data_IF_505385896486
#
_entry.id   IF_505385896486
#
_cell.length_a   1.000
_cell.length_b   1.000
_cell.length_c   1.000
_cell.angle_alpha   90.00
_cell.angle_beta   90.00
_cell.angle_gamma   90.00
#
_symmetry.space_group_name_H-M   'P 1'
#
loop_
_entity.id
_entity.type
_entity.pdbx_description
1 polymer ?
#
# COMPACT_ATOMS: atom_id res chain seq x y z
N UNK A 1 33.37 -12.55 -1.94
CA UNK A 1 32.65 -12.55 -3.44
C UNK A 1 31.39 -11.36 -3.27
N UNK A 2 30.96 -11.75 -1.97
CA UNK A 2 29.56 -10.02 -1.85
C UNK A 2 30.05 -8.79 -1.78
N UNK A 3 30.99 -8.44 -0.87
CA UNK A 3 31.77 -7.23 -0.96
C UNK A 3 32.18 -6.91 -2.38
N UNK A 4 32.38 -7.13 -3.38
CA UNK A 4 32.69 -6.95 -4.71
C UNK A 4 31.99 -6.71 -5.40
N UNK A 5 30.62 -7.29 -5.74
CA UNK A 5 29.62 -6.85 -6.02
C UNK A 5 28.73 -5.65 -5.65
N UNK A 6 28.67 -5.69 -4.16
CA UNK A 6 28.51 -4.15 -3.89
C UNK A 6 29.42 -2.70 -4.19
N UNK A 7 30.19 -2.78 -3.90
CA UNK A 7 31.88 -2.21 -4.90
C UNK A 7 31.58 -1.71 -6.47
N UNK A 8 31.24 -3.09 -7.05
CA UNK A 8 31.18 -3.09 -8.73
C UNK A 8 29.58 -2.21 -8.93
N UNK A 9 28.65 -2.39 -8.57
CA UNK A 9 27.27 -1.88 -8.00
C UNK A 9 27.16 -0.30 -8.14
N UNK A 10 28.08 0.07 -6.60
CA UNK A 10 28.26 1.11 -6.77
C UNK A 10 29.06 2.33 -7.30
N UNK A 11 29.96 1.38 -8.16
CA UNK A 11 30.73 2.13 -9.02
C UNK A 11 29.59 2.62 -10.01
N UNK A 12 29.18 1.64 -11.09
CA UNK A 12 28.03 1.95 -11.75
C UNK A 12 26.94 3.10 -11.45
N UNK A 13 26.44 2.48 -10.38
CA UNK A 13 25.27 3.68 -9.55
C UNK A 13 25.76 5.28 -9.88
N UNK A 14 27.20 5.68 -9.56
CA UNK A 14 27.98 6.72 -9.33
C UNK A 14 27.39 7.61 -11.06
N UNK A 15 27.41 6.80 -11.88
CA UNK A 15 26.64 7.68 -13.00
C UNK A 15 25.48 8.10 -13.49
N UNK A 16 24.77 7.17 -12.62
CA UNK A 16 23.11 7.40 -12.55
C UNK A 16 22.82 8.52 -12.03
N UNK A 17 22.93 8.41 -10.02
CA UNK A 17 22.99 8.61 -9.06
C UNK A 17 23.73 9.71 -8.56
N UNK A 18 23.61 11.04 -8.45
CA UNK A 18 24.42 12.12 -7.66
C UNK A 18 24.79 11.49 -6.05
N UNK A 19 26.21 11.51 -5.65
CA UNK A 19 27.00 11.18 -5.08
C UNK A 19 26.45 11.48 -3.05
N UNK A 20 25.40 13.25 -3.41
CA UNK A 20 25.04 13.25 -2.53
C UNK A 20 23.31 12.86 -2.21
N UNK A 21 22.63 11.61 -2.97
CA UNK A 21 21.75 10.98 -2.38
C UNK A 21 22.27 9.56 -2.44
N UNK A 22 23.77 9.05 -2.13
CA UNK A 22 24.07 8.07 -2.53
C UNK A 22 24.93 7.73 -0.82
N UNK A 23 24.27 7.23 0.64
CA UNK A 23 25.02 6.77 1.40
C UNK A 23 25.91 5.73 1.90
N UNK A 24 26.99 5.71 1.84
CA UNK A 24 27.86 4.49 2.19
C UNK A 24 28.63 4.79 3.32
N UNK A 25 28.53 5.51 4.28
CA UNK A 25 29.23 6.52 5.07
C UNK A 25 28.27 5.65 6.39
N UNK A 26 29.00 4.70 7.40
CA UNK A 26 28.79 4.27 8.80
C UNK A 26 27.73 4.97 9.32
N UNK A 27 27.67 5.82 9.52
CA UNK A 27 26.50 6.62 10.40
C UNK A 27 24.98 7.33 9.90
N UNK A 28 25.06 7.44 8.70
CA UNK A 28 23.67 7.32 7.77
C UNK A 28 23.44 5.84 7.51
N UNK A 29 24.23 4.92 6.92
CA UNK A 29 23.40 3.91 6.69
C UNK A 29 22.90 3.18 8.23
N UNK A 30 23.53 3.24 9.70
CA UNK A 30 22.98 3.09 10.84
C UNK A 30 21.95 3.69 10.95
N UNK A 31 21.75 5.23 10.83
CA UNK A 31 20.24 6.06 10.78
C UNK A 31 19.04 5.19 10.08
N UNK A 32 19.28 4.73 9.11
CA UNK A 32 18.36 4.23 7.83
C UNK A 32 18.23 2.44 8.54
N UNK A 33 19.01 2.08 9.26
CA UNK A 33 18.82 0.63 10.00
C UNK A 33 18.10 0.30 10.66
N UNK A 34 16.71 1.43 10.94
CA UNK A 34 15.54 1.28 11.98
C UNK A 34 14.48 1.88 10.95
N UNK A 35 13.29 1.14 11.09
CA UNK A 35 11.94 1.66 11.35
C UNK A 35 11.15 2.06 12.69
N UNK A 36 10.33 2.29 12.33
CA UNK A 36 8.98 2.84 14.16
C UNK A 36 9.05 0.89 14.77
N UNK A 37 9.52 -0.04 13.93
CA UNK A 37 9.75 -0.88 15.15
C UNK A 37 11.05 -1.24 16.01
N UNK A 38 11.34 -2.27 16.61
CA UNK A 38 12.12 -2.54 17.23
C UNK A 38 13.37 -3.76 16.56
N UNK A 39 13.39 -3.75 15.54
CA UNK A 39 14.61 -4.63 14.52
C UNK A 39 15.44 -3.41 13.88
N UNK A 40 16.43 -4.16 13.65
CA UNK A 40 17.72 -3.28 12.89
C UNK A 40 18.28 -4.37 12.20
N UNK A 41 18.22 -3.77 11.02
CA UNK A 41 19.29 -4.05 9.90
C UNK A 41 19.99 -2.97 9.10
N UNK A 42 21.15 -3.27 9.11
CA UNK A 42 21.94 -1.84 8.66
C UNK A 42 22.47 -2.17 6.86
N UNK A 43 22.09 -1.38 6.30
CA UNK A 43 21.84 -1.48 4.94
C UNK A 43 23.69 -1.27 4.84
N UNK A 44 24.08 -1.79 3.34
CA UNK A 44 25.54 -1.49 2.68
C UNK A 44 25.03 -0.63 2.14
N UNK A 45 24.18 -0.02 1.18
CA UNK A 45 23.79 1.35 0.34
C UNK A 45 22.36 1.69 0.87
N UNK A 46 22.56 2.64 0.75
CA UNK A 46 21.55 3.45 0.69
C UNK A 46 20.85 4.51 -0.32
N UNK A 47 20.03 4.56 -1.10
CA UNK A 47 19.79 5.41 -2.24
C UNK A 47 18.53 6.42 -2.18
N UNK A 48 18.55 7.71 -2.49
CA UNK A 48 17.48 8.26 -2.77
C UNK A 48 17.13 8.38 -3.84
N UNK A 49 16.44 8.01 -4.27
CA UNK A 49 15.24 7.86 -5.59
C UNK A 49 14.53 9.54 -6.02
N UNK A 50 14.64 9.77 -7.07
CA UNK A 50 13.91 10.62 -7.44
C UNK A 50 13.05 10.38 -8.95
N UNK A 51 13.10 9.60 -9.49
CA UNK A 51 12.25 8.94 -10.54
C UNK A 51 12.25 7.78 -11.09
N UNK A 52 11.32 7.30 -11.89
CA UNK A 52 11.01 6.05 -12.30
C UNK A 52 12.23 5.56 -13.14
N UNK A 53 13.21 6.60 -13.88
CA UNK A 53 14.24 5.78 -14.81
C UNK A 53 15.39 5.52 -13.54
N UNK A 54 15.87 6.09 -12.51
CA UNK A 54 16.46 5.93 -11.58
C UNK A 54 16.27 4.36 -10.99
N UNK A 55 14.66 4.10 -11.04
CA UNK A 55 14.19 3.23 -10.51
C UNK A 55 14.41 1.75 -10.99
N UNK A 56 14.37 1.88 -12.21
CA UNK A 56 14.58 1.24 -13.18
C UNK A 56 15.80 0.94 -13.51
N UNK A 57 16.97 1.49 -13.39
CA UNK A 57 18.58 0.85 -13.59
C UNK A 57 18.88 0.53 -12.69
N UNK A 58 18.38 0.95 -11.70
CA UNK A 58 19.24 0.59 -10.07
C UNK A 58 18.40 -0.63 -10.05
N UNK A 59 17.22 -0.85 -10.23
CA UNK A 59 16.83 -2.71 -10.28
C UNK A 59 17.26 -3.38 -11.06
N UNK A 60 18.02 -3.14 -12.73
CA UNK A 60 18.29 -3.69 -13.81
C UNK A 60 19.88 -4.12 -13.14
N UNK A 61 20.17 -3.26 -12.31
CA UNK A 61 21.67 -3.38 -12.00
C UNK A 61 21.81 -4.05 -10.73
N UNK A 62 20.85 -3.92 -9.91
CA UNK A 62 20.67 -4.89 -8.95
C UNK A 62 20.03 -6.42 -8.81
N UNK A 63 19.53 -6.53 -9.72
CA UNK A 63 19.35 -7.79 -10.94
C UNK A 63 20.92 -8.31 -11.24
N UNK A 64 21.41 -7.76 -12.24
CA UNK A 64 22.85 -8.65 -12.82
C UNK A 64 23.48 -8.42 -11.57
N UNK A 65 24.20 -8.11 -10.47
CA UNK A 65 25.28 -8.24 -9.48
C UNK A 65 23.93 -9.07 -8.44
N UNK A 66 23.16 -10.00 -8.47
CA UNK A 66 22.30 -10.13 -7.54
C UNK A 66 22.10 -10.22 -6.28
N UNK A 67 21.66 -8.89 -6.41
CA UNK A 67 21.82 -7.88 -4.57
C UNK A 67 20.57 -7.68 -4.38
N UNK A 68 19.85 -7.88 -3.24
CA UNK A 68 18.43 -7.82 -2.63
C UNK A 68 18.40 -6.23 -2.56
N UNK A 69 16.90 -5.71 -2.61
CA UNK A 69 16.46 -4.18 -2.61
C UNK A 69 15.37 -4.40 -1.73
N UNK A 70 15.52 -3.70 -1.11
CA UNK A 70 14.37 -2.98 -0.21
C UNK A 70 13.82 -1.42 -0.40
N UNK A 71 12.78 -1.27 -0.52
CA UNK A 71 11.77 -0.22 -1.05
C UNK A 71 11.66 0.57 0.56
N UNK A 72 11.68 1.97 0.86
CA UNK A 72 11.24 2.53 1.83
C UNK A 72 10.76 4.18 1.83
N UNK A 73 9.39 4.28 2.36
CA UNK A 73 8.64 5.14 2.23
C UNK A 73 9.35 6.26 3.46
N UNK A 74 7.99 6.52 4.42
CA UNK A 74 8.24 7.07 5.85
C UNK A 74 9.35 6.08 7.31
N UNK A 75 8.92 4.86 6.70
CA UNK A 75 9.57 3.90 7.50
C UNK A 75 8.58 3.56 8.91
N UNK A 76 7.34 3.83 8.87
CA UNK A 76 6.34 3.85 9.79
C UNK A 76 6.18 2.33 10.22
N UNK A 77 6.78 1.76 10.07
CA UNK A 77 6.36 0.06 10.04
C UNK A 77 6.66 -0.89 11.27
N UNK A 78 5.97 -1.36 12.11
CA UNK A 78 6.47 -2.34 13.28
C UNK A 78 7.10 -3.60 13.03
N UNK A 79 7.31 -4.18 12.03
CA UNK A 79 7.57 -5.53 11.70
C UNK A 79 8.77 -5.68 10.71
N UNK A 80 9.63 -4.55 10.87
CA UNK A 80 10.86 -4.75 9.77
C UNK A 80 10.63 -4.50 8.40
N UNK A 81 9.90 -4.46 7.98
CA UNK A 81 9.59 -4.02 6.41
C UNK A 81 10.17 -3.10 5.62
N UNK A 82 10.70 -2.25 6.31
CA UNK A 82 11.00 -1.03 5.42
C UNK A 82 12.72 -1.22 6.11
N UNK A 83 13.39 -1.97 6.59
CA UNK A 83 14.88 -2.43 6.90
C UNK A 83 15.90 -3.28 5.99
N UNK A 84 16.79 -2.81 5.67
CA UNK A 84 17.71 -3.95 4.75
C UNK A 84 18.72 -4.01 5.52
N UNK A 85 19.54 -5.31 4.94
CA UNK A 85 20.84 -5.58 5.53
C UNK A 85 21.66 -5.77 3.56
N UNK A 86 20.86 -5.05 2.65
CA UNK A 86 21.41 -4.87 1.19
C UNK A 86 21.16 -3.23 0.45
N UNK A 87 20.40 -3.24 -0.56
CA UNK A 87 20.14 -1.68 -0.97
C UNK A 87 18.93 -1.32 -0.27
N UNK A 88 18.79 -0.55 0.72
CA UNK A 88 17.52 0.24 0.66
C UNK A 88 17.27 1.56 -0.13
N UNK A 89 16.41 1.57 -0.74
CA UNK A 89 15.73 2.66 -1.62
C UNK A 89 14.29 3.37 -1.25
N UNK A 90 14.95 4.28 -1.21
CA UNK A 90 13.44 5.55 -0.46
C UNK A 90 13.65 6.42 -1.05
N UNK A 91 11.75 6.71 -1.26
CA UNK A 91 10.70 7.42 -1.94
C UNK A 91 10.97 8.45 -0.80
N UNK A 92 11.27 9.83 -1.14
CA UNK A 92 11.00 10.63 -0.55
C UNK A 92 10.36 11.98 -1.29
N UNK A 93 10.66 13.69 -0.77
CA UNK A 93 10.46 14.52 -1.18
C UNK A 93 10.01 14.98 -2.85
N UNK A 94 11.11 13.86 -3.93
CA UNK A 94 10.58 14.14 -5.55
C UNK A 94 9.73 13.41 -5.74
N UNK A 95 8.95 12.46 -4.68
CA UNK A 95 7.72 11.80 -5.01
C UNK A 95 6.44 12.36 -4.80
N UNK A 96 6.42 13.58 -4.54
CA UNK A 96 5.03 14.35 -4.02
C UNK A 96 3.88 14.60 -5.24
N UNK A 97 4.24 14.49 -6.26
CA UNK A 97 3.27 14.85 -7.61
C UNK A 97 1.90 14.02 -7.08
N UNK A 98 1.01 14.53 -7.20
CA UNK A 98 -0.61 14.46 -7.21
C UNK A 98 -1.58 14.98 -8.49
N UNK A 99 -2.65 15.08 -9.09
CA UNK A 99 -4.04 15.34 -9.19
C UNK A 99 -5.20 15.19 -8.97
N UNK A 100 -6.01 15.35 -9.06
CA UNK A 100 -7.63 15.24 -8.65
C UNK A 100 -8.03 15.22 -9.63
N UNK A 101 -9.47 14.53 -10.23
CA UNK A 101 -10.15 14.45 -11.02
C UNK A 101 -11.00 15.66 -10.82
N UNK A 102 -12.00 16.38 -12.00
CA UNK A 102 -12.36 17.39 -12.13
C UNK A 102 -14.10 16.75 -11.54
N UNK A 103 -14.27 15.85 -10.58
CA UNK A 103 -15.38 15.80 -9.96
C UNK A 103 -15.18 15.54 -8.43
N UNK A 104 -13.45 15.31 -8.42
CA UNK A 104 -13.17 14.87 -6.63
C UNK A 104 -13.38 13.95 -6.60
N UNK A 105 -13.75 12.38 -6.83
CA UNK A 105 -14.18 11.45 -6.95
C UNK A 105 -12.42 10.77 -6.96
N UNK A 106 -11.71 10.87 -7.42
CA UNK A 106 -9.86 10.20 -7.74
C UNK A 106 -9.22 10.96 -7.42
N UNK A 107 -8.00 10.53 -7.12
CA UNK A 107 -6.96 11.26 -6.93
C UNK A 107 -6.10 10.13 -7.02
N UNK A 108 -4.87 10.88 -8.10
CA UNK A 108 -3.98 9.95 -8.37
C UNK A 108 -2.32 10.91 -7.64
N UNK A 109 -1.99 9.73 -6.82
CA UNK A 109 -1.00 10.30 -6.10
C UNK A 109 0.72 9.38 -6.03
N UNK A 110 1.53 10.37 -6.19
CA UNK A 110 2.76 9.70 -5.86
C UNK A 110 3.37 9.11 -4.27
N UNK A 111 4.17 7.87 -4.34
CA UNK A 111 4.37 7.42 -2.81
C UNK A 111 4.92 8.19 -1.86
N UNK A 112 5.71 9.03 -2.05
CA UNK A 112 6.45 10.09 -1.16
C UNK A 112 5.60 10.83 -0.04
N UNK A 113 4.09 10.86 -1.10
CA UNK A 113 3.04 12.15 -0.10
C UNK A 113 2.56 11.51 1.05
N UNK A 114 3.01 12.72 2.20
CA UNK A 114 2.00 12.18 3.60
C UNK A 114 1.00 12.09 3.96
N UNK A 115 0.12 11.17 4.07
CA UNK A 115 -1.49 10.73 4.15
C UNK A 115 -2.38 11.28 4.84
N UNK A 116 -1.40 12.53 6.16
CA UNK A 116 -2.17 14.02 6.24
C UNK A 116 -2.07 15.14 5.41
N UNK A 117 -1.22 15.50 4.62
CA UNK A 117 -1.65 15.84 3.43
C UNK A 117 -1.94 15.91 2.61
N UNK A 118 -2.50 14.46 1.98
CA UNK A 118 -3.58 14.05 0.98
C UNK A 118 -5.47 14.52 1.68
N UNK A 119 -5.28 14.51 2.90
CA UNK A 119 -6.63 14.94 3.40
C UNK A 119 -6.40 16.22 3.18
N UNK A 120 -5.28 17.12 3.61
CA UNK A 120 -5.15 18.41 3.41
C UNK A 120 -5.66 19.15 1.98
N UNK A 121 -5.36 18.54 0.87
CA UNK A 121 -5.26 18.79 -0.37
C UNK A 121 -6.39 18.78 -0.63
N UNK A 122 -7.67 17.04 -0.07
CA UNK A 122 -9.16 16.93 -0.25
C UNK A 122 -10.09 18.33 0.34
N UNK A 123 -9.56 18.51 1.52
CA UNK A 123 -10.27 19.33 2.17
C UNK A 123 -11.32 20.20 2.00
N UNK A 124 -10.65 21.32 0.94
CA UNK A 124 -11.32 22.20 0.51
C UNK A 124 -12.71 21.50 -0.37
N UNK A 125 -12.63 20.36 -1.13
CA UNK A 125 -13.62 19.81 -1.97
C UNK A 125 -14.63 18.80 -1.35
N UNK A 126 -14.15 19.00 -0.10
CA UNK A 126 -15.54 18.25 1.10
C UNK A 126 -14.87 16.60 0.95
N UNK A 127 -13.79 16.20 0.69
CA UNK A 127 -13.22 15.09 -0.02
C UNK A 127 -11.87 14.31 1.47
N UNK A 128 -11.75 13.14 1.71
CA UNK A 128 -10.45 12.73 2.20
C UNK A 128 -10.03 11.65 1.66
N UNK A 129 -9.09 11.39 2.22
CA UNK A 129 -8.13 10.20 2.05
C UNK A 129 -8.75 8.94 2.53
N UNK A 130 -9.14 7.83 1.61
CA UNK A 130 -9.90 6.63 2.20
C UNK A 130 -9.09 5.96 3.22
N UNK A 131 -7.91 5.31 3.13
CA UNK A 131 -6.79 4.62 3.93
C UNK A 131 -7.12 5.50 5.20
N UNK A 132 -7.04 5.53 6.63
CA UNK A 132 -6.96 6.16 7.69
C UNK A 132 -5.89 5.49 8.62
N UNK A 133 -4.43 5.34 8.79
CA UNK A 133 -4.00 4.62 9.65
C UNK A 133 -3.77 5.65 10.59
N UNK A 134 -3.25 5.19 11.93
CA UNK A 134 -3.01 5.81 13.33
C UNK A 134 -1.79 6.65 12.56
N UNK A 135 -1.53 6.01 12.05
CA UNK A 135 0.14 6.78 11.41
C UNK A 135 -0.14 7.76 9.94
N UNK A 136 -1.28 8.03 9.62
CA UNK A 136 -1.88 8.95 8.43
C UNK A 136 -0.71 10.48 8.49
N UNK A 137 -0.69 10.79 10.07
CA UNK A 137 0.16 11.79 9.93
C UNK A 137 1.54 12.15 9.88
N UNK A 138 2.29 10.68 9.64
CA UNK A 138 3.89 10.47 9.29
C UNK A 138 3.86 9.46 8.38
N UNK A 139 3.11 8.59 7.73
CA UNK A 139 3.38 7.63 6.99
C UNK A 139 2.86 7.82 5.71
N UNK A 140 3.69 7.75 4.66
CA UNK A 140 3.75 8.26 3.28
C UNK A 140 2.65 7.67 2.24
N UNK A 141 2.11 7.64 1.50
CA UNK A 141 1.17 6.97 0.56
C UNK A 141 1.70 5.53 0.26
N UNK A 142 2.70 5.26 -0.32
CA UNK A 142 3.24 4.24 -0.47
C UNK A 142 3.58 3.23 0.33
N UNK A 143 3.95 3.39 1.65
CA UNK A 143 3.57 2.37 2.61
C UNK A 143 2.44 2.62 3.35
N UNK A 144 1.29 3.12 2.94
CA UNK A 144 -0.15 2.93 3.57
C UNK A 144 -0.20 1.92 2.46
N UNK A 145 -0.20 2.16 1.30
CA UNK A 145 -0.78 1.25 0.10
C UNK A 145 -0.12 -0.19 -0.04
N UNK A 146 1.39 -0.14 0.34
CA UNK A 146 1.84 -1.41 -0.05
C UNK A 146 2.04 -2.21 1.48
N UNK A 147 1.73 -1.90 2.52
CA UNK A 147 1.20 -2.60 3.85
C UNK A 147 -0.52 -2.71 3.58
N UNK A 148 -1.34 -2.56 3.32
CA UNK A 148 -3.00 -1.91 3.27
C UNK A 148 -3.19 -1.44 4.54
N UNK A 149 -2.69 -0.67 4.74
CA UNK A 149 -2.24 0.09 6.01
C UNK A 149 -3.99 0.45 6.29
N UNK A 150 -4.56 0.53 7.54
CA UNK A 150 -6.36 0.89 7.79
C UNK A 150 -6.20 0.95 8.76
N UNK A 151 -7.00 2.10 9.73
CA UNK A 151 -7.48 2.54 10.59
C UNK A 151 -8.92 1.90 10.92
N UNK A 152 -9.79 2.85 11.93
CA UNK A 152 -10.57 2.47 12.69
C UNK A 152 -12.03 2.87 11.90
N UNK A 153 -11.49 4.51 11.18
CA UNK A 153 -13.21 4.78 10.28
C UNK A 153 -12.63 3.93 8.95
N UNK A 154 -11.39 2.82 8.68
CA UNK A 154 -11.84 2.02 7.14
C UNK A 154 -12.67 1.34 7.20
N UNK A 155 -13.02 0.63 8.28
CA UNK A 155 -13.69 -0.71 8.29
C UNK A 155 -13.40 -1.37 7.31
N UNK A 156 -14.69 -2.15 6.21
CA UNK A 156 -14.15 -3.30 5.63
C UNK A 156 -14.34 -2.72 3.82
N UNK A 157 -14.63 -1.28 3.48
CA UNK A 157 -14.79 -0.56 2.49
C UNK A 157 -13.85 0.23 2.18
N UNK A 158 -12.85 0.79 3.11
CA UNK A 158 -12.20 2.31 2.86
C UNK A 158 -10.35 1.86 2.77
N UNK A 159 -10.34 0.81 3.17
CA UNK A 159 -8.83 0.19 2.91
C UNK A 159 -8.17 -0.06 1.23
N UNK A 160 -6.72 0.56 0.90
CA UNK A 160 -6.41 0.69 -0.22
C UNK A 160 -6.90 -0.65 -1.12
N UNK A 161 -7.18 -1.56 -1.15
CA UNK A 161 -7.51 -2.67 -2.09
C UNK A 161 -8.98 -2.38 -2.15
N UNK A 162 -10.06 -1.76 -1.53
CA UNK A 162 -11.06 -1.16 -1.85
C UNK A 162 -11.57 0.30 -3.02
N UNK A 163 -10.75 0.96 -2.21
CA UNK A 163 -10.67 2.18 -2.91
C UNK A 163 -9.56 2.09 -4.32
N UNK A 164 -8.94 1.41 -4.22
CA UNK A 164 -7.53 1.36 -5.82
C UNK A 164 -8.32 1.46 -7.21
N UNK A 165 -7.86 2.04 -7.75
CA UNK A 165 -8.21 2.15 -9.33
C UNK A 165 -7.27 1.49 -10.74
N UNK A 166 -6.25 1.78 -10.85
CA UNK A 166 -4.71 2.02 -10.80
C UNK A 166 -3.62 2.05 -10.51
N UNK A 167 -2.85 1.40 -11.10
CA UNK A 167 -1.12 1.39 -10.22
C UNK A 167 -0.37 1.58 -11.30
N UNK A 168 0.99 2.26 -11.15
CA UNK A 168 1.82 2.05 -12.16
C UNK A 168 3.17 2.34 -11.15
N UNK A 169 3.78 0.64 -11.75
CA UNK A 169 4.96 0.66 -11.43
C UNK A 169 5.88 0.46 -12.06
N UNK A 170 7.13 -0.52 -11.00
CA UNK A 170 8.26 -0.77 -11.58
C UNK A 170 9.00 -2.20 -11.57
N UNK A 171 8.28 -3.05 -12.13
CA UNK A 171 8.99 -4.51 -12.03
C UNK A 171 10.41 -4.89 -11.71
N UNK A 172 10.40 -5.79 -11.33
CA UNK A 172 11.85 -6.10 -11.15
C UNK A 172 13.25 -6.08 -11.92
N UNK A 173 12.31 -6.27 -13.00
CA UNK A 173 13.20 -6.01 -14.55
C UNK A 173 13.49 -4.45 -15.07
N UNK A 174 13.15 -3.79 -14.38
CA UNK A 174 13.13 -2.18 -14.41
C UNK A 174 12.00 -2.07 -15.46
N UNK A 175 11.16 -3.07 -15.95
CA UNK A 175 9.72 -2.07 -17.12
C UNK A 175 8.76 -1.70 -16.33
N UNK A 176 8.24 -0.51 -16.46
CA UNK A 176 7.35 0.23 -15.90
C UNK A 176 5.84 -0.11 -17.05
N UNK A 177 4.69 -0.80 -15.73
CA UNK A 177 3.91 -0.62 -16.10
C UNK A 177 2.66 0.31 -15.92
N UNK A 178 2.16 1.09 -16.09
CA UNK A 178 0.66 1.78 -15.66
C UNK A 178 -0.59 0.84 -16.51
N UNK A 179 -1.30 0.47 -14.85
CA UNK A 179 -2.81 -0.48 -15.25
C UNK A 179 -3.77 0.42 -15.50
N UNK A 180 -3.38 1.88 -15.82
CA UNK A 180 -4.98 2.66 -15.88
C UNK A 180 -4.31 3.13 -17.57
N UNK A 181 -3.36 2.88 -18.15
CA UNK A 181 -2.87 3.58 -19.49
C UNK A 181 -3.53 2.02 -20.43
N UNK A 182 -4.22 1.80 -21.44
CA UNK A 182 -4.44 1.23 -22.51
C UNK A 182 -3.16 1.30 -23.25
N UNK A 183 -2.15 2.19 -23.51
CA UNK A 183 -1.18 1.75 -24.49
C UNK A 183 -0.12 1.07 -23.60
N UNK A 184 0.44 1.29 -22.26
CA UNK A 184 1.09 0.50 -21.33
C UNK A 184 0.59 -0.68 -20.96
N UNK A 185 -0.55 -0.92 -20.84
CA UNK A 185 -1.28 -2.50 -20.93
C UNK A 185 -0.68 -2.79 -22.39
N UNK A 186 -1.20 -3.23 -23.83
CA UNK A 186 -1.10 -3.43 -24.58
C UNK A 186 0.65 -3.91 -24.91
N UNK A 187 1.60 -2.62 -24.60
CA UNK A 187 2.79 -2.84 -24.57
C UNK A 187 3.06 -3.70 -23.66
N UNK A 188 2.79 -4.08 -22.16
CA UNK A 188 3.24 -4.66 -21.39
C UNK A 188 2.81 -6.29 -22.13
N UNK A 189 1.61 -6.39 -22.29
CA UNK A 189 0.78 -7.42 -22.90
C UNK A 189 1.88 -8.48 -24.01
N UNK A 190 2.33 -6.97 -25.06
CA UNK A 190 3.06 -7.75 -26.66
C UNK A 190 4.76 -8.13 -25.57
N UNK A 191 5.27 -7.51 -24.85
CA UNK A 191 6.45 -7.44 -24.44
C UNK A 191 6.78 -8.68 -23.33
N UNK A 192 5.87 -9.02 -22.05
CA UNK A 192 5.89 -9.80 -20.94
C UNK A 192 4.38 -11.02 -21.60
N UNK A 193 4.26 -11.36 -22.45
CA UNK A 193 3.40 -12.49 -22.80
C UNK A 193 3.23 -13.57 -21.69
N UNK A 194 4.20 -14.36 -21.24
CA UNK A 194 4.43 -15.40 -20.21
C UNK A 194 4.06 -14.71 -18.69
N UNK A 195 4.40 -13.70 -18.48
CA UNK A 195 4.01 -13.09 -17.43
C UNK A 195 2.07 -12.70 -17.24
N UNK A 196 1.76 -11.84 -18.49
CA UNK A 196 0.55 -11.56 -18.68
C UNK A 196 -0.39 -13.21 -18.15
N UNK A 197 0.03 -14.19 -19.23
CA UNK A 197 -0.60 -15.64 -19.48
C UNK A 197 -0.86 -16.23 -18.00
N UNK A 198 0.45 -15.84 -17.32
CA UNK A 198 0.60 -16.66 -15.89
C UNK A 198 -0.07 -16.27 -14.81
N UNK A 199 -1.03 -15.20 -15.17
CA UNK A 199 -1.15 -14.23 -14.13
C UNK A 199 -3.14 -14.87 -15.10
N UNK A 200 -3.19 -15.10 -16.28
CA UNK A 200 -4.69 -15.35 -16.32
C UNK A 200 -4.55 -16.92 -16.50
N UNK A 201 -3.28 -17.75 -15.78
CA UNK A 201 -3.58 -18.96 -15.78
C UNK A 201 -4.10 -19.57 -13.93
N UNK A 202 -3.25 -18.18 -13.02
CA UNK A 202 -3.24 -18.27 -11.65
C UNK A 202 -4.89 -18.41 -11.14
N UNK A 203 -5.25 -17.08 -11.88
CA UNK A 203 -6.66 -16.98 -11.52
C UNK A 203 -7.47 -17.66 -12.02
N UNK A 204 -7.16 -18.78 -13.51
CA UNK A 204 -8.45 -19.66 -13.72
C UNK A 204 -8.32 -20.96 -13.01
N UNK A 205 -6.69 -21.48 -12.42
CA UNK A 205 -6.56 -22.25 -11.50
C UNK A 205 -7.35 -22.22 -9.97
N UNK A 206 -7.12 -20.65 -9.38
CA UNK A 206 -7.84 -20.69 -8.03
C UNK A 206 -8.86 -20.75 -8.32
N UNK A 207 -9.91 -20.16 -9.06
CA UNK A 207 -11.59 -19.69 -9.55
C UNK A 207 -11.59 -21.88 -9.60
N UNK A 208 -11.47 -22.56 -10.24
CA UNK A 208 -11.34 -23.43 -10.67
C UNK A 208 -11.17 -24.39 -9.17
N UNK A 209 -10.40 -24.53 -8.19
CA UNK A 209 -10.37 -24.93 -6.87
C UNK A 209 -11.46 -24.41 -5.98
N UNK A 210 -12.42 -24.98 -6.06
CA UNK A 210 -13.36 -24.63 -5.31
C UNK A 210 -13.58 -24.40 -3.94
N UNK A 211 -12.68 -25.21 -3.24
CA UNK A 211 -12.41 -25.52 -1.59
C UNK A 211 -11.35 -23.63 -1.33
N UNK A 212 -10.32 -23.63 -1.97
CA UNK A 212 -9.47 -22.24 -2.16
C UNK A 212 -10.26 -21.45 -2.26
N UNK A 213 -11.23 -21.30 -3.33
CA UNK A 213 -11.79 -20.01 -3.73
C UNK A 213 -12.63 -19.68 -2.69
N UNK A 214 -13.27 -20.83 -1.79
CA UNK A 214 -14.17 -20.70 -1.04
C UNK A 214 -13.62 -19.93 0.56
N UNK A 215 -12.42 -20.68 0.78
CA UNK A 215 -11.29 -19.89 2.17
C UNK A 215 -10.79 -18.72 1.83
N UNK A 216 -11.12 -18.36 -0.01
CA UNK A 216 -9.98 -16.96 -0.10
C UNK A 216 -11.27 -15.78 0.06
N UNK A 217 -12.28 -16.28 -0.19
CA UNK A 217 -13.60 -15.10 0.39
C UNK A 217 -14.15 -15.49 1.69
N UNK A 218 -14.08 -16.11 2.10
CA UNK A 218 -13.98 -16.54 3.45
C UNK A 218 -13.28 -15.53 4.71
N UNK A 219 -12.13 -15.73 4.34
CA UNK A 219 -10.95 -14.60 4.99
C UNK A 219 -11.14 -13.49 4.47
N UNK A 220 -11.41 -12.84 3.52
CA UNK A 220 -11.77 -11.71 3.42
C UNK A 220 -13.11 -11.26 3.32
N UNK A 221 -13.65 -11.70 4.15
CA UNK A 221 -15.38 -11.25 4.33
C UNK A 221 -15.05 -10.22 5.57
N UNK A 222 -14.49 -10.67 6.50
CA UNK A 222 -13.58 -9.39 7.42
C UNK A 222 -12.60 -8.77 6.90
N UNK A 223 -11.86 -7.81 7.95
CA UNK A 223 -11.17 -6.71 7.60
C UNK A 223 -9.66 -7.99 7.89
N UNK A 224 -8.82 -7.77 6.88
CA UNK A 224 -8.02 -8.95 6.39
C UNK A 224 -6.80 -7.79 5.56
N UNK A 225 -5.56 -7.41 6.40
CA UNK A 225 -4.72 -6.83 5.89
C UNK A 225 -3.30 -7.12 6.02
N UNK A 226 -3.11 -8.72 6.23
CA UNK A 226 -1.90 -8.97 6.22
C UNK A 226 -1.56 -10.06 5.35
N UNK A 227 0.13 -9.76 4.94
CA UNK A 227 0.23 -10.79 3.46
C UNK A 227 -0.16 -10.34 2.45
N UNK A 228 0.29 -11.02 1.58
CA UNK A 228 -0.12 -11.08 -0.10
C UNK A 228 -1.85 -11.45 -0.11
N UNK A 229 -2.43 -10.64 -1.16
CA UNK A 229 -3.62 -10.55 -1.19
C UNK A 229 -4.24 -11.38 -2.45
N UNK A 230 -4.97 -12.55 -2.14
CA UNK A 230 -5.48 -13.54 -3.24
C UNK A 230 -6.48 -13.15 -3.36
N UNK A 231 -7.13 -12.11 -3.12
CA UNK A 231 -9.05 -11.84 -3.00
C UNK A 231 -9.06 -11.23 -4.99
N UNK A 232 -7.98 -10.24 -5.03
CA UNK A 232 -7.82 -9.92 -6.52
C UNK A 232 -8.20 -11.41 -7.50
N UNK A 233 -7.73 -12.26 -7.58
CA UNK A 233 -7.73 -13.26 -8.01
C UNK A 233 -9.33 -14.39 -8.68
N UNK A 234 -9.95 -14.03 -7.50
CA UNK A 234 -11.31 -13.65 -7.16
C UNK A 234 -12.40 -12.84 -7.92
N UNK A 235 -11.99 -12.39 -7.77
CA UNK A 235 -12.65 -10.56 -7.75
C UNK A 235 -12.76 -9.77 -9.21
N UNK A 236 -11.51 -10.05 -9.76
CA UNK A 236 -11.43 -9.38 -11.08
C UNK A 236 -11.00 -10.49 -12.46
N UNK A 237 -11.59 -10.05 -13.59
CA UNK A 237 -11.63 -10.84 -14.75
C UNK A 237 -10.38 -10.61 -15.70
N UNK A 238 -10.29 -9.14 -15.53
CA UNK A 238 -8.93 -8.68 -16.17
C UNK A 238 -7.51 -8.55 -15.59
N UNK A 239 -6.69 -8.87 -16.14
CA UNK A 239 -5.48 -9.56 -15.58
C UNK A 239 -4.49 -8.40 -14.53
N UNK A 240 -4.58 -6.97 -15.12
CA UNK A 240 -4.04 -5.52 -14.93
C UNK A 240 -4.97 -5.19 -13.90
N UNK A 241 -6.08 -5.55 -13.53
CA UNK A 241 -6.59 -5.25 -12.33
C UNK A 241 -6.29 -5.98 -11.07
N UNK A 242 -6.13 -7.66 -11.45
CA UNK A 242 -5.10 -8.48 -10.29
C UNK A 242 -4.12 -7.91 -10.30
N UNK A 243 -2.89 -7.58 -11.21
CA UNK A 243 -1.91 -7.04 -10.73
C UNK A 243 -1.69 -5.80 -10.03
N UNK A 244 -2.68 -4.95 -10.31
CA UNK A 244 -2.74 -3.66 -9.50
C UNK A 244 -2.70 -4.02 -8.03
N UNK A 245 -3.53 -4.97 -7.89
CA UNK A 245 -4.43 -5.27 -6.80
C UNK A 245 -3.24 -5.85 -5.75
N UNK A 246 -2.58 -6.82 -6.77
CA UNK A 246 -1.38 -7.51 -5.51
C UNK A 246 -0.45 -6.52 -4.90
N UNK A 247 -0.21 -4.85 -5.49
CA UNK A 247 0.19 -4.54 -4.58
C UNK A 247 0.33 -4.35 -3.41
N UNK A 248 -1.41 -3.90 -3.49
CA UNK A 248 -1.02 -3.48 -2.02
C UNK A 248 -1.74 -4.60 -0.86
N UNK A 249 -0.53 -4.67 -0.38
CA UNK A 249 -0.47 -5.67 0.79
C UNK A 249 0.92 -6.51 0.09
N UNK A 250 1.76 -6.39 -0.26
CA UNK A 250 2.82 -7.00 -1.03
C UNK A 250 4.13 -6.18 -0.52
N UNK A 251 3.95 -5.13 0.59
CA UNK A 251 5.21 -4.88 1.44
C UNK A 251 6.11 -4.56 0.45
N UNK A 252 6.20 -3.68 -0.92
CA UNK A 252 7.40 -3.62 -1.97
C UNK A 252 7.82 -4.81 -2.60
N UNK A 253 7.42 -5.92 -2.34
CA UNK A 253 8.42 -7.18 -2.47
C UNK A 253 7.81 -7.84 -3.46
N UNK A 254 7.00 -7.38 -4.55
CA UNK A 254 6.24 -7.50 -6.26
C UNK A 254 6.84 -6.47 -7.04
N UNK A 255 6.98 -4.96 -6.69
CA UNK A 255 7.33 -3.80 -7.27
C UNK A 255 7.52 -2.68 -7.15
N UNK A 256 8.01 -1.73 -7.58
CA UNK A 256 8.08 0.00 -6.88
C UNK A 256 6.80 0.31 -7.37
N UNK A 257 6.18 0.85 -6.21
CA UNK A 257 5.17 1.77 -6.51
C UNK A 257 5.40 3.23 -7.03
N UNK A 258 5.32 3.77 -8.12
CA UNK A 258 5.80 5.12 -8.67
C UNK A 258 4.63 5.97 -8.51
N UNK A 259 3.31 5.44 -8.87
CA UNK A 259 2.08 6.54 -8.87
C UNK A 259 0.90 5.44 -8.55
N UNK A 260 -0.24 6.27 -8.33
CA UNK A 260 -1.43 5.20 -7.20
C UNK A 260 -2.80 6.20 -7.78
N UNK A 261 -3.75 5.49 -8.40
CA UNK A 261 -4.81 6.04 -8.51
C UNK A 261 -6.48 5.81 -7.61
N UNK A 262 -6.61 5.93 -6.90
CA UNK A 262 -7.84 6.10 -5.71
C UNK A 262 -9.11 6.70 -5.80
N UNK A 263 -10.29 6.15 -5.44
CA UNK A 263 -11.34 6.74 -5.00
C UNK A 263 -11.00 7.77 -3.77
N UNK A 264 -11.77 8.73 -3.66
CA UNK A 264 -11.55 9.30 -2.62
C UNK A 264 -12.94 9.18 -1.90
N UNK A 265 -13.38 9.55 -0.41
CA UNK A 265 -13.98 9.72 0.55
C UNK A 265 -14.88 10.74 0.99
N UNK A 266 -16.27 10.31 0.83
CA UNK A 266 -16.46 11.81 0.84
C UNK A 266 -16.50 12.25 2.96
N UNK A 267 -16.11 13.10 2.95
CA UNK A 267 -16.04 13.52 4.33
C UNK A 267 -16.89 14.47 5.39
N UNK A 268 -17.76 13.76 5.89
CA UNK A 268 -18.53 14.21 6.48
C UNK A 268 -18.58 15.38 7.16
N UNK A 269 -19.54 16.55 7.30
CA UNK A 269 -19.41 17.86 8.16
C UNK A 269 -19.68 17.68 9.48
N UNK A 270 -20.60 17.07 10.05
CA UNK A 270 -20.88 15.93 11.27
C UNK A 270 -20.65 14.54 11.65
N UNK A 271 -19.59 14.83 12.35
CA UNK A 271 -19.23 13.51 13.09
C UNK A 271 -19.28 13.13 14.83
N UNK A 272 -19.83 12.29 14.88
CA UNK A 272 -19.92 11.89 16.30
C UNK A 272 -19.08 10.89 17.21
N UNK A 273 -18.62 10.74 18.50
CA UNK A 273 -18.12 9.86 18.74
C UNK A 273 -18.78 9.30 20.28
N UNK A 274 -18.79 8.10 20.24
CA UNK A 274 -19.71 7.32 21.50
C UNK A 274 -18.48 6.48 22.25
N UNK A 275 -18.49 6.87 23.97
CA UNK A 275 -17.71 5.43 24.57
C UNK A 275 -18.65 4.54 24.92
N UNK A 276 -19.01 3.32 24.58
CA UNK A 276 -19.77 2.63 25.27
C UNK A 276 -19.16 1.25 26.39
N UNK A 277 -19.51 1.68 27.63
CA UNK A 277 -19.24 0.37 28.62
C UNK A 277 -20.33 -0.55 28.80
N UNK A 278 -19.28 -1.76 28.55
CA UNK A 278 -20.28 -3.01 29.20
C UNK A 278 -19.44 -3.66 30.05
N UNK A 279 -20.37 -4.38 30.50
CA UNK A 279 -19.42 -5.73 31.77
C UNK A 279 -19.23 -6.92 31.35
N UNK A 280 -19.49 -7.04 30.00
CA UNK A 280 -18.88 -8.38 29.59
C UNK A 280 -18.56 -8.19 28.16
N UNK A 281 -17.41 -8.91 26.97
CA UNK A 281 -17.12 -8.84 25.77
C UNK A 281 -18.26 -9.39 24.70
N UNK A 282 -19.29 -10.23 25.50
CA UNK A 282 -19.86 -10.43 25.04
C UNK A 282 -21.22 -9.26 24.28
N UNK A 283 -21.44 -9.03 25.26
CA UNK A 283 -22.37 -7.92 24.85
C UNK A 283 -21.86 -6.42 24.53
N UNK A 284 -20.57 -6.32 24.45
CA UNK A 284 -19.86 -5.29 23.85
C UNK A 284 -19.83 -5.87 21.91
N UNK A 285 -19.27 -7.14 21.96
CA UNK A 285 -20.11 -7.64 20.59
C UNK A 285 -21.14 -8.00 19.90
N UNK A 286 -22.42 -8.28 20.76
CA UNK A 286 -23.47 -8.22 20.04
C UNK A 286 -24.11 -6.63 19.63
N UNK A 287 -23.71 -5.59 20.75
CA UNK A 287 -23.61 -3.96 20.09
C UNK A 287 -23.38 -3.88 19.03
N UNK A 288 -21.72 -4.40 18.45
CA UNK A 288 -21.49 -4.10 17.57
C UNK A 288 -22.07 -4.69 16.17
N UNK A 289 -22.76 -5.78 16.48
CA UNK A 289 -23.14 -6.17 15.41
C UNK A 289 -24.37 -5.78 15.40
N UNK A 290 -25.14 -5.56 16.25
CA UNK A 290 -26.53 -4.52 16.13
C UNK A 290 -26.53 -3.18 15.28
N UNK A 291 -25.44 -2.75 15.66
CA UNK A 291 -24.83 -1.19 15.00
C UNK A 291 -24.54 -1.42 13.43
N UNK A 292 -23.95 -2.75 13.13
CA UNK A 292 -23.83 -3.14 11.99
C UNK A 292 -24.61 -3.45 10.56
N UNK A 293 -25.65 -4.35 11.91
CA UNK A 293 -26.97 -4.50 10.65
C UNK A 293 -27.57 -3.61 10.55
N UNK A 294 -28.20 -2.26 11.44
CA UNK A 294 -28.34 -1.20 11.44
C UNK A 294 -27.93 -0.48 10.30
N UNK A 295 -26.49 -0.26 10.16
CA UNK A 295 -26.20 0.52 8.93
C UNK A 295 -26.24 -0.16 7.62
N UNK A 296 -26.09 -1.49 7.61
CA UNK A 296 -26.91 -2.38 6.45
C UNK A 296 -28.07 -2.15 5.71
N UNK A 297 -29.17 -2.08 6.62
CA UNK A 297 -30.34 -1.59 6.38
C UNK A 297 -30.30 -0.32 6.23
N UNK A 298 -29.98 0.33 6.56
CA UNK A 298 -29.99 2.02 5.95
C UNK A 298 -29.72 2.37 4.41
N UNK A 299 -28.31 1.66 4.15
CA UNK A 299 -27.61 1.50 3.41
C UNK A 299 -28.32 0.82 2.16
N UNK A 300 -29.76 -0.10 2.09
CA UNK A 300 -30.47 -0.33 1.20
C UNK A 300 -31.58 0.66 0.11
N UNK A 301 -31.85 1.73 1.38
CA UNK A 301 -32.78 2.70 0.88
C UNK A 301 -32.46 4.30 0.63
N UNK A 302 -30.79 4.14 0.49
CA UNK A 302 -30.08 5.47 -0.32
C UNK A 302 -29.14 5.29 -1.59
N UNK A 303 -29.42 5.87 -2.22
CA UNK A 303 -28.71 5.38 -3.83
C UNK A 303 -27.15 5.59 -3.57
N UNK A 304 -26.50 5.74 -2.45
CA UNK A 304 -24.79 6.10 -2.61
C UNK A 304 -24.43 5.09 -1.61
N UNK A 305 -23.39 4.34 -2.01
CA UNK A 305 -22.44 3.58 -0.48
C UNK A 305 -21.89 4.29 -0.39
N UNK A 306 -22.16 5.52 0.21
CA UNK A 306 -21.12 6.69 1.34
C UNK A 306 -21.67 6.59 2.05
N UNK A 307 -23.13 6.17 2.39
CA UNK A 307 -23.98 6.75 3.54
C UNK A 307 -23.97 5.70 4.80
N UNK A 308 -22.81 5.28 5.04
CA UNK A 308 -22.72 4.59 6.40
C UNK A 308 -23.20 5.24 7.65
N UNK A 309 -23.63 5.22 8.84
CA UNK A 309 -24.28 5.66 9.67
C UNK A 309 -23.04 5.53 10.69
N UNK A 310 -22.39 3.92 11.07
CA UNK A 310 -21.12 3.83 11.68
C UNK A 310 -19.91 3.59 10.88
N UNK A 311 -18.70 4.58 10.78
CA UNK A 311 -17.84 4.63 10.19
C UNK A 311 -16.86 3.56 10.72
N UNK A 312 -16.69 3.53 11.99
CA UNK A 312 -15.95 2.47 12.96
C UNK A 312 -16.28 2.29 14.22
N UNK A 313 -15.88 1.14 14.79
CA UNK A 313 -16.10 0.92 15.99
C UNK A 313 -14.83 -0.02 16.51
N UNK A 314 -14.36 0.37 17.64
CA UNK A 314 -13.17 -0.35 17.92
C UNK A 314 -13.21 -0.94 20.05
N UNK A 315 -13.31 -1.84 20.25
CA UNK A 315 -13.25 -2.64 21.29
C UNK A 315 -11.94 -2.54 21.83
N UNK A 316 -11.80 -2.07 23.20
CA UNK A 316 -11.11 -1.95 24.21
C UNK A 316 -11.21 -2.79 25.04
N UNK A 317 -10.60 -3.98 25.50
CA UNK A 317 -11.07 -4.74 26.89
C UNK A 317 -10.37 -4.07 28.22
N UNK A 318 -10.64 -4.82 29.19
CA UNK A 318 -10.63 -4.60 30.47
C UNK A 318 -8.85 -4.50 30.94
N UNK A 319 -7.86 -4.78 30.22
CA UNK A 319 -6.60 -5.03 30.48
C UNK A 319 -6.15 -3.32 29.52
N UNK A 320 -6.58 -3.35 28.31
CA UNK A 320 -6.29 -2.25 27.48
C UNK A 320 -6.37 -0.39 28.50
N UNK A 321 -7.73 -0.87 28.99
CA UNK A 321 -8.00 0.69 29.87
C UNK A 321 -7.81 0.56 31.29
N UNK A 322 -7.13 -0.72 31.47
CA UNK A 322 -6.35 -0.48 33.20
C UNK A 322 -4.91 -0.28 32.68
N UNK A 323 -4.59 -0.12 31.63
CA UNK A 323 -2.90 0.44 31.34
C UNK A 323 -2.57 1.26 31.05
N UNK A 324 -3.77 2.76 31.05
CA UNK A 324 -4.07 3.85 31.10
C UNK A 324 -4.24 4.68 32.34
#
# INVERSE_FOLDING_TARGET
MVKSSYTSFLQEIRGLIPQDRIYTDELRRLAWGTDAGFYRLIPQIVIRSNSEEEISDLLRLADRYGLPVTFRAAGTSLSGQAISDSILIVAGKHWEKYSISPDHEQITLQPGIIGQRVNEILAPYGRKFAPDPASVKSAMVGGIVMNNASGMNCGTHANSDKVLLSARIVLADGTVLDTGDDISRASFEATHPDFYNRICELRDQIRANEELAARIRYKYSIKNVTGLNLLPFIRFDDPFDIIAHLMVGSEGTLAFLSQITMRTEYDYPHKASAMLYFTSIKDACRAVVAMKELTNRNSSSVSSADEKLVKGAELLDYKSLSSV
#
